data_IF_366740901107
#
_entry.id   IF_366740901107
#
_cell.length_a   1.000
_cell.length_b   1.000
_cell.length_c   1.000
_cell.angle_alpha   90.00
_cell.angle_beta   90.00
_cell.angle_gamma   90.00
#
_symmetry.space_group_name_H-M   'P 1'
#
loop_
_entity.id
_entity.type
_entity.pdbx_description
1 polymer ?
#
# COMPACT_ATOMS: atom_id res chain seq x y z
N UNK A 1 30.87 -18.41 -7.70
CA UNK A 1 30.66 -16.53 -8.59
C UNK A 1 29.35 -15.78 -9.03
N UNK A 2 29.21 -15.22 -8.98
CA UNK A 2 27.99 -14.82 -9.13
C UNK A 2 28.48 -13.58 -10.49
N UNK A 3 27.71 -13.68 -11.33
CA UNK A 3 28.14 -12.36 -12.38
C UNK A 3 27.99 -11.47 -12.52
N UNK A 4 29.08 -10.46 -12.39
CA UNK A 4 29.23 -9.16 -12.32
C UNK A 4 28.31 -8.27 -13.17
N UNK A 5 27.58 -8.92 -14.46
CA UNK A 5 26.73 -8.20 -15.24
C UNK A 5 25.84 -7.51 -14.96
N UNK A 6 25.16 -8.11 -13.83
CA UNK A 6 23.50 -7.71 -13.84
C UNK A 6 23.58 -6.87 -12.66
N UNK A 7 24.54 -6.01 -12.26
CA UNK A 7 24.45 -4.70 -11.87
C UNK A 7 24.24 -3.29 -13.33
N UNK A 8 24.93 -3.44 -14.17
CA UNK A 8 24.87 -2.46 -15.14
C UNK A 8 23.70 -2.20 -15.87
N UNK A 9 22.87 -1.17 -14.88
CA UNK A 9 21.58 -0.56 -15.67
C UNK A 9 21.37 0.52 -14.56
N UNK A 10 21.60 1.80 -14.57
CA UNK A 10 21.23 3.09 -14.73
C UNK A 10 21.90 3.47 -13.05
N UNK A 11 23.19 3.74 -13.17
CA UNK A 11 23.91 4.78 -12.15
C UNK A 11 23.05 6.18 -12.16
N UNK A 12 22.66 6.70 -10.95
CA UNK A 12 21.76 8.09 -10.56
C UNK A 12 21.15 8.23 -9.22
N UNK A 13 20.28 7.34 -8.61
CA UNK A 13 20.13 7.01 -7.18
C UNK A 13 20.55 6.32 -6.92
N UNK A 14 21.32 6.47 -5.32
CA UNK A 14 21.58 5.50 -4.33
C UNK A 14 20.20 4.65 -4.24
N UNK A 15 20.46 3.53 -4.24
CA UNK A 15 19.21 2.32 -4.19
C UNK A 15 19.15 2.32 -2.79
N UNK A 16 18.42 3.28 -1.93
CA UNK A 16 18.23 3.44 -0.91
C UNK A 16 17.61 2.17 -0.39
N UNK A 17 18.03 1.27 0.41
CA UNK A 17 16.93 -0.18 0.61
C UNK A 17 15.96 0.40 0.57
N UNK A 18 14.74 -0.45 0.25
CA UNK A 18 13.70 -0.13 -0.52
C UNK A 18 12.42 0.25 0.81
N UNK A 19 12.87 0.30 1.64
CA UNK A 19 11.85 0.56 3.18
C UNK A 19 11.45 2.03 2.72
N UNK A 20 10.17 2.69 2.46
CA UNK A 20 9.84 3.64 2.21
C UNK A 20 9.57 4.95 1.42
N UNK A 21 9.79 4.10 0.14
CA UNK A 21 9.32 4.71 -1.15
C UNK A 21 8.19 5.12 -1.22
N UNK A 22 6.79 4.35 -0.45
CA UNK A 22 6.20 4.90 -0.87
C UNK A 22 4.90 5.27 0.26
N UNK A 23 4.29 6.15 0.46
CA UNK A 23 3.09 6.21 1.68
C UNK A 23 2.04 6.30 1.02
N UNK A 24 1.20 5.56 2.33
CA UNK A 24 0.29 4.73 1.97
C UNK A 24 -0.81 5.52 2.88
N UNK A 25 -2.07 6.02 2.05
CA UNK A 25 -2.96 7.21 2.30
C UNK A 25 -4.28 6.70 2.79
N UNK A 26 -4.91 5.08 1.89
CA UNK A 26 -5.52 4.52 2.04
C UNK A 26 -5.85 3.01 1.56
N UNK A 27 -6.43 1.99 2.16
CA UNK A 27 -6.08 0.70 1.79
C UNK A 27 -7.54 0.41 1.64
N UNK A 28 -8.60 0.19 0.83
CA UNK A 28 -10.08 -0.64 0.13
C UNK A 28 -9.40 -2.02 0.69
N UNK A 29 -10.15 -2.83 1.25
CA UNK A 29 -9.90 -4.23 1.70
C UNK A 29 -11.08 -4.84 1.83
N UNK A 30 -11.73 -6.24 1.76
CA UNK A 30 -12.53 -6.57 3.12
C UNK A 30 -11.30 -7.67 3.99
N UNK A 31 -11.64 -7.50 4.92
CA UNK A 31 -11.16 -8.34 6.19
C UNK A 31 -12.13 -9.12 6.91
N UNK A 32 -11.89 -10.04 6.99
CA UNK A 32 -12.27 -11.52 8.05
C UNK A 32 -12.72 -10.40 9.37
N UNK A 33 -13.38 -10.27 9.92
CA UNK A 33 -13.74 -9.54 11.31
C UNK A 33 -12.84 -9.91 12.44
N UNK A 34 -12.74 -11.61 12.67
CA UNK A 34 -12.86 -12.24 13.39
C UNK A 34 -10.85 -11.86 13.67
N UNK A 35 -10.53 -12.06 12.34
CA UNK A 35 -8.89 -12.44 11.86
C UNK A 35 -8.38 -11.21 11.69
N UNK A 36 -9.09 -9.99 11.08
CA UNK A 36 -8.30 -8.87 10.80
C UNK A 36 -7.51 -9.70 8.94
N UNK A 37 -7.79 -10.40 8.54
CA UNK A 37 -6.88 -11.16 7.70
C UNK A 37 -7.54 -10.45 6.43
N UNK A 38 -6.92 -10.20 5.40
CA UNK A 38 -7.15 -9.75 3.86
C UNK A 38 -7.72 -10.41 3.24
N UNK A 39 -9.28 -10.91 2.87
CA UNK A 39 -9.81 -11.49 2.51
C UNK A 39 -9.38 -11.20 0.77
N UNK A 40 -9.65 -10.32 0.76
CA UNK A 40 -9.75 -9.59 -0.96
C UNK A 40 -9.01 -8.34 -0.78
N UNK A 41 -8.32 -7.77 -1.81
CA UNK A 41 -8.00 -6.01 -1.70
C UNK A 41 -7.97 -5.42 -2.82
N UNK A 42 -9.13 -4.91 -2.66
CA UNK A 42 -9.15 -3.92 -3.58
C UNK A 42 -8.64 -3.00 -4.53
N UNK A 43 -8.26 -2.25 -3.95
CA UNK A 43 -6.86 -0.72 -4.04
C UNK A 43 -6.12 -0.59 -3.16
N UNK A 44 -5.49 -0.11 -2.97
CA UNK A 44 -3.80 0.44 -2.33
C UNK A 44 -3.28 2.47 -2.87
N UNK A 45 -4.19 2.78 -2.08
CA UNK A 45 -3.69 4.88 -2.30
C UNK A 45 -2.46 5.00 -2.06
N UNK A 46 -1.55 5.33 -2.44
CA UNK A 46 -0.33 6.07 -2.17
C UNK A 46 0.34 6.85 -2.79
N UNK A 47 1.24 7.72 -2.30
CA UNK A 47 2.01 9.06 -2.58
C UNK A 47 3.29 8.17 -2.55
N UNK A 48 4.07 8.27 -3.86
CA UNK A 48 5.46 8.25 -4.25
C UNK A 48 6.16 9.32 -4.03
N UNK A 49 6.91 8.76 -2.88
CA UNK A 49 8.08 9.55 -1.69
C UNK A 49 9.21 10.01 -2.78
N UNK A 50 9.60 9.67 -4.19
CA UNK A 50 10.40 9.75 -4.61
C UNK A 50 10.04 10.94 -5.91
N UNK A 51 8.54 11.15 -6.98
CA UNK A 51 8.31 11.53 -7.34
C UNK A 51 6.76 12.06 -7.35
N UNK A 52 6.58 12.56 -5.49
CA UNK A 52 5.67 13.22 -5.29
C UNK A 52 4.22 12.76 -5.55
N UNK A 53 3.96 11.69 -6.81
CA UNK A 53 3.01 11.51 -7.73
C UNK A 53 2.03 10.35 -6.75
N UNK A 54 0.96 10.95 -6.04
CA UNK A 54 0.04 10.21 -6.16
C UNK A 54 -0.91 9.04 -7.10
N UNK A 55 -0.85 7.77 -6.58
CA UNK A 55 -2.00 6.84 -7.50
C UNK A 55 -2.42 5.75 -6.53
N UNK A 56 -3.51 4.82 -6.99
CA UNK A 56 -4.04 4.18 -6.86
C UNK A 56 -3.78 3.22 -7.44
N UNK A 57 -3.19 1.80 -6.69
CA UNK A 57 -2.86 0.81 -7.25
C UNK A 57 -3.73 -0.12 -7.10
N UNK A 58 -3.88 -1.09 -8.09
CA UNK A 58 -4.90 -2.39 -8.58
C UNK A 58 -4.46 -3.48 -8.85
N UNK A 59 -5.01 -4.76 -8.64
CA UNK A 59 -4.44 -5.88 -9.31
C UNK A 59 -4.10 -5.91 -10.50
N UNK A 60 -3.08 -5.84 -11.64
CA UNK A 60 -2.38 -5.47 -12.28
C UNK A 60 -2.53 -4.41 -13.25
N UNK A 61 -2.82 -2.93 -12.05
CA UNK A 61 -2.29 -2.32 -12.44
C UNK A 61 -1.73 -1.39 -11.45
N UNK A 62 -0.53 -1.24 -11.35
CA UNK A 62 0.93 -0.53 -10.56
C UNK A 62 0.42 -1.63 -9.17
N UNK A 63 -0.31 -2.37 -9.30
CA UNK A 63 -0.06 -3.50 -7.81
C UNK A 63 0.35 -4.90 -8.45
N UNK A 64 1.38 -5.79 -7.71
CA UNK A 64 1.49 -7.34 -7.99
C UNK A 64 1.19 -8.11 -6.86
N UNK A 65 0.90 -9.11 -6.76
CA UNK A 65 -0.03 -9.92 -5.53
C UNK A 65 1.29 -11.13 -5.98
N UNK A 66 2.54 -11.09 -4.70
CA UNK A 66 3.38 -12.13 -4.05
C UNK A 66 3.19 -12.95 -2.99
N UNK A 67 3.33 -14.08 -2.57
CA UNK A 67 3.57 -14.75 -1.48
C UNK A 67 3.50 -14.23 -0.11
N UNK A 68 2.54 -13.75 0.53
CA UNK A 68 2.59 -12.80 2.26
C UNK A 68 2.31 -11.11 1.74
N UNK A 69 2.67 -10.94 0.55
CA UNK A 69 2.90 -9.72 0.25
C UNK A 69 1.92 -9.08 -0.79
N UNK A 70 2.30 -7.48 -1.37
CA UNK A 70 1.49 -6.91 -2.15
C UNK A 70 2.77 -5.95 -2.67
N UNK A 71 3.06 -5.82 -4.07
CA UNK A 71 4.45 -5.13 -4.70
C UNK A 71 3.15 -4.08 -5.81
N UNK A 72 4.02 -2.76 -5.07
CA UNK A 72 3.18 -1.39 -5.74
C UNK A 72 4.36 -1.00 -6.46
N UNK A 73 4.18 -0.79 -7.86
CA UNK A 73 4.86 0.19 -8.62
C UNK A 73 3.93 1.47 -9.14
N UNK A 74 4.87 2.42 -8.62
CA UNK A 74 4.73 4.02 -9.19
C UNK A 74 4.54 3.86 -10.45
N UNK A 75 3.74 4.15 -11.17
CA UNK A 75 3.75 4.61 -12.98
C UNK A 75 4.22 5.33 -13.38
N UNK A 76 5.09 7.00 -12.27
CA UNK A 76 6.13 7.38 -12.78
C UNK A 76 7.34 7.48 -12.76
N UNK A 77 7.96 7.16 -12.29
CA UNK A 77 9.17 6.82 -11.99
C UNK A 77 9.47 5.22 -11.82
N UNK A 78 8.70 4.47 -11.72
CA UNK A 78 9.05 2.97 -11.71
C UNK A 78 9.01 2.36 -10.75
N UNK A 79 9.43 2.89 -9.40
CA UNK A 79 10.08 2.90 -7.99
C UNK A 79 9.05 1.22 -7.59
N UNK A 80 9.67 0.55 -7.24
CA UNK A 80 8.39 -0.72 -6.48
C UNK A 80 9.30 -0.87 -4.95
N UNK A 81 8.05 -1.42 -4.38
CA UNK A 81 7.74 -2.02 -2.99
C UNK A 81 7.16 -2.86 -2.38
N UNK A 82 7.70 -3.73 -2.15
CA UNK A 82 6.66 -5.14 -1.25
C UNK A 82 6.40 -4.13 0.36
N UNK A 83 5.01 -4.67 0.17
CA UNK A 83 4.14 -4.37 1.38
C UNK A 83 3.57 -5.40 2.06
N UNK A 84 4.16 -5.75 3.09
CA UNK A 84 3.58 -7.51 3.53
C UNK A 84 1.71 -7.15 3.88
N UNK A 85 0.93 -8.17 3.60
CA UNK A 85 -0.25 -8.23 3.99
C UNK A 85 -0.40 -8.32 5.46
N UNK A 86 0.14 -8.54 6.53
CA UNK A 86 -0.03 -8.29 7.59
C UNK A 86 0.24 -7.01 7.85
N UNK A 87 0.69 -6.56 7.55
CA UNK A 87 0.95 -4.84 7.81
C UNK A 87 -0.19 -3.48 7.05
N UNK A 88 -0.52 -3.84 6.02
CA UNK A 88 -1.57 -3.71 5.28
C UNK A 88 -2.75 -4.01 6.09
N UNK A 89 -3.41 -4.88 6.92
CA UNK A 89 -4.15 -5.86 7.23
C UNK A 89 -4.39 -5.05 8.56
N UNK A 90 -3.24 -4.41 9.34
CA UNK A 90 -3.02 -3.22 10.60
C UNK A 90 -3.34 -2.31 10.27
N UNK A 91 -3.30 -1.59 9.20
CA UNK A 91 -3.55 -0.09 8.48
C UNK A 91 -4.68 -0.04 8.35
N UNK A 92 -5.25 -1.20 7.60
CA UNK A 92 -6.74 -0.83 7.40
C UNK A 92 -7.63 -0.90 8.70
N UNK A 93 -7.25 -1.95 9.37
CA UNK A 93 -8.13 -1.88 10.64
C UNK A 93 -7.84 -0.47 11.79
N UNK A 94 -6.92 -0.37 11.68
CA UNK A 94 -6.30 0.80 12.49
C UNK A 94 -7.10 1.86 11.96
N UNK A 95 -7.62 1.95 10.59
CA UNK A 95 -8.24 3.22 9.52
C UNK A 95 -9.79 3.10 9.83
N UNK A 96 -10.17 1.81 9.76
CA UNK A 96 -11.47 1.39 10.11
C UNK A 96 -12.45 2.19 11.38
N UNK A 97 -10.78 1.98 12.92
CA UNK A 97 -11.59 2.70 13.81
C UNK A 97 -12.34 4.07 13.70
N UNK A 98 -11.24 4.80 12.58
CA UNK A 98 -11.82 6.09 12.62
C UNK A 98 -13.35 6.34 11.41
N UNK A 99 -13.29 5.39 11.37
CA UNK A 99 -14.41 5.28 10.10
C UNK A 99 -15.90 4.70 10.96
N UNK A 100 -15.80 4.71 12.01
CA UNK A 100 -16.89 4.05 13.32
C UNK A 100 -17.18 4.94 14.02
N UNK A 101 -16.81 6.32 14.05
CA UNK A 101 -17.67 7.39 14.65
C UNK A 101 -18.50 7.79 13.69
N UNK A 102 -19.38 7.45 14.25
CA UNK A 102 -21.00 7.31 13.86
C UNK A 102 -21.38 8.81 13.88
N UNK A 103 -22.02 9.77 13.13
CA UNK A 103 -23.17 10.56 13.38
C UNK A 103 -24.10 10.33 14.52
N UNK A 104 -24.10 11.18 16.19
CA UNK A 104 -24.78 11.07 16.92
C UNK A 104 -26.02 11.49 16.67
N UNK A 105 -26.91 10.17 17.91
CA UNK A 105 -28.21 10.52 17.49
C UNK A 105 -28.88 12.60 17.21
N UNK A 106 -29.73 12.20 16.33
CA UNK A 106 -29.89 14.05 16.11
C UNK A 106 -31.21 13.87 17.46
N UNK A 107 -30.80 14.55 17.83
CA UNK A 107 -31.81 15.24 19.28
C UNK A 107 -32.73 15.88 19.03
N UNK A 108 -33.87 15.19 18.75
CA UNK A 108 -35.30 16.16 18.21
C UNK A 108 -35.95 16.75 19.23
N UNK A 109 -35.70 17.95 19.04
CA UNK A 109 -36.73 19.27 19.59
C UNK A 109 -37.52 19.06 20.51
N UNK A 110 -37.80 19.39 21.64
CA UNK A 110 -38.86 19.72 22.53
C UNK A 110 -38.84 20.80 23.27
#
# INVERSE_FOLDING_TARGET
>A
MVPTSYWRKSWGTFVRPNTGSFDIRDVSCLQEPTSLRIVHLYRIDACCQRCDRAFSARDGHGMSTVTGARVLTCPGCSASQAVSNRELARFSASHAGTAMAAPGPIAEVA
#
